data_IF_976340471540
#
_entry.id   IF_976340471540
#
_cell.length_a   1.000
_cell.length_b   1.000
_cell.length_c   1.000
_cell.angle_alpha   90.00
_cell.angle_beta   90.00
_cell.angle_gamma   90.00
#
_symmetry.space_group_name_H-M   'P 1'
#
loop_
_entity.id
_entity.type
_entity.pdbx_description
1 polymer ?
#
# COMPACT_ATOMS: atom_id res chain seq x y z
N UNK A 1 17.60 2.22 -6.65
CA UNK A 1 16.81 2.54 -5.31
C UNK A 1 17.36 2.85 -4.04
N UNK A 2 18.08 1.92 -3.74
CA UNK A 2 18.77 1.40 -2.90
C UNK A 2 19.43 3.03 -2.15
N UNK A 3 20.58 3.31 -2.70
CA UNK A 3 21.92 4.56 -3.25
C UNK A 3 20.98 5.50 -2.93
N UNK A 4 19.97 5.80 -4.06
CA UNK A 4 19.01 7.47 -3.77
C UNK A 4 18.35 7.34 -2.07
N UNK A 5 17.92 6.12 -1.62
CA UNK A 5 17.31 6.50 -0.42
C UNK A 5 18.34 6.83 0.76
N UNK A 6 19.64 5.76 0.47
CA UNK A 6 20.97 6.52 1.17
C UNK A 6 21.10 7.87 1.65
N UNK A 7 21.15 8.51 0.14
CA UNK A 7 21.04 9.75 -0.28
C UNK A 7 20.24 10.89 0.06
N UNK A 8 19.41 10.38 0.56
CA UNK A 8 18.32 10.89 1.31
C UNK A 8 18.04 10.71 2.81
N UNK A 9 19.38 10.15 3.07
CA UNK A 9 19.41 10.32 4.38
C UNK A 9 18.67 8.88 5.08
N UNK A 10 18.01 8.12 4.70
CA UNK A 10 17.09 6.68 4.70
C UNK A 10 18.06 5.65 5.56
N UNK A 11 17.46 5.32 6.51
CA UNK A 11 18.06 4.15 6.97
C UNK A 11 17.58 3.07 6.07
N UNK A 12 18.64 2.15 5.20
CA UNK A 12 18.71 1.39 4.49
C UNK A 12 18.01 -0.66 5.65
N UNK A 13 17.39 -0.82 5.44
CA UNK A 13 17.98 -2.44 5.79
C UNK A 13 17.85 -3.92 4.28
N UNK A 14 18.28 -4.74 4.41
CA UNK A 14 18.02 -5.85 3.83
C UNK A 14 17.25 -7.03 4.87
N UNK A 15 16.63 -7.88 3.58
CA UNK A 15 16.01 -9.10 4.45
C UNK A 15 15.79 -9.95 3.44
N UNK A 16 15.95 -11.27 3.91
CA UNK A 16 16.13 -12.59 2.23
C UNK A 16 14.82 -12.43 2.01
N UNK A 17 14.49 -12.89 1.32
CA UNK A 17 13.13 -13.13 0.30
C UNK A 17 12.24 -14.59 0.78
N UNK A 18 11.02 -14.45 1.77
CA UNK A 18 10.46 -15.31 2.14
C UNK A 18 9.36 -15.98 1.77
N UNK A 19 9.21 -15.25 0.08
CA UNK A 19 7.53 -15.27 -0.22
C UNK A 19 6.39 -14.92 0.59
N UNK A 20 7.01 -14.07 1.28
CA UNK A 20 5.63 -13.73 2.27
C UNK A 20 6.21 -12.15 2.73
N UNK A 21 5.08 -10.81 1.97
CA UNK A 21 5.64 -9.67 1.86
C UNK A 21 5.13 -8.90 3.59
N UNK A 22 4.43 -9.69 4.23
CA UNK A 22 4.11 -9.12 5.72
C UNK A 22 5.45 -9.30 6.70
N UNK A 23 6.17 -10.31 6.20
CA UNK A 23 7.08 -11.10 7.05
C UNK A 23 8.35 -9.38 6.77
N UNK A 24 8.47 -9.19 5.40
CA UNK A 24 9.19 -7.80 4.81
C UNK A 24 8.51 -6.89 5.79
N UNK A 25 7.42 -6.50 5.81
CA UNK A 25 7.08 -5.41 6.49
C UNK A 25 7.07 -5.25 7.56
N UNK A 26 7.04 -6.05 8.55
CA UNK A 26 6.78 -6.62 9.68
C UNK A 26 8.39 -6.35 10.38
N UNK A 27 9.43 -6.84 9.16
CA UNK A 27 10.77 -6.63 10.09
C UNK A 27 10.97 -5.01 9.64
N UNK A 28 10.38 -4.70 8.99
CA UNK A 28 10.73 -2.68 8.19
C UNK A 28 9.73 -1.78 9.64
N UNK A 29 8.57 -2.40 10.14
CA UNK A 29 7.96 -1.64 11.50
C UNK A 29 8.81 -1.91 12.67
N UNK A 30 9.79 -3.52 12.87
CA UNK A 30 10.79 -3.33 13.47
C UNK A 30 12.33 -2.58 13.70
N UNK A 31 12.24 -2.15 12.83
CA UNK A 31 13.37 -0.67 12.54
C UNK A 31 12.73 0.71 12.82
N UNK A 32 11.43 0.91 12.93
CA UNK A 32 10.42 2.38 13.23
C UNK A 32 11.25 2.67 14.73
N UNK A 33 11.52 4.13 14.84
CA UNK A 33 11.56 4.75 15.91
C UNK A 33 10.92 5.69 16.26
N UNK A 34 9.62 5.75 15.08
CA UNK A 34 8.90 7.39 15.47
C UNK A 34 7.67 7.05 16.21
N UNK A 35 6.75 7.52 16.78
CA UNK A 35 5.83 7.64 17.02
C UNK A 35 4.33 7.32 16.29
N UNK A 36 4.79 7.53 14.98
CA UNK A 36 4.04 7.23 13.65
C UNK A 36 4.21 6.70 12.84
N UNK A 37 3.66 5.33 12.42
CA UNK A 37 3.95 5.13 10.98
C UNK A 37 3.43 5.43 9.57
N UNK A 38 4.24 5.68 8.93
CA UNK A 38 3.03 6.03 7.24
C UNK A 38 4.13 4.83 6.10
N UNK A 39 3.61 4.00 5.53
CA UNK A 39 3.37 3.14 4.73
C UNK A 39 3.49 3.81 3.56
N UNK A 40 4.50 3.77 2.52
CA UNK A 40 4.82 4.09 0.67
C UNK A 40 5.32 3.01 0.51
N UNK A 41 4.84 2.65 -0.96
CA UNK A 41 5.90 1.96 -1.70
C UNK A 41 6.68 2.87 -2.33
N UNK A 42 8.01 2.30 -3.26
CA UNK A 42 8.61 3.24 -3.55
C UNK A 42 8.44 3.66 -4.82
N UNK A 43 7.56 3.29 -5.61
CA UNK A 43 6.29 4.28 -6.39
C UNK A 43 5.35 5.02 -6.45
N UNK A 44 5.57 5.21 -5.12
CA UNK A 44 4.03 6.07 -4.45
C UNK A 44 4.66 7.19 -3.73
N UNK A 45 3.85 8.58 -3.52
CA UNK A 45 4.43 10.15 -2.80
C UNK A 45 2.70 10.34 -2.31
N UNK A 46 3.00 11.10 -1.42
CA UNK A 46 2.49 12.70 -0.92
C UNK A 46 2.52 13.46 -1.75
N UNK A 47 1.45 14.36 -2.05
CA UNK A 47 2.07 15.44 -2.86
C UNK A 47 2.54 16.97 -2.02
N UNK A 48 3.18 17.61 -2.12
CA UNK A 48 3.44 18.55 -1.39
C UNK A 48 2.77 19.72 -1.06
N UNK A 49 1.35 19.75 -2.02
CA UNK A 49 0.01 20.28 -2.04
C UNK A 49 -0.32 19.96 -0.29
N UNK A 50 -0.31 18.78 -0.10
CA UNK A 50 -0.65 17.85 1.23
C UNK A 50 0.10 18.03 2.14
N UNK A 51 1.10 18.46 2.32
CA UNK A 51 2.33 18.44 3.21
C UNK A 51 1.33 19.32 4.84
N UNK A 52 1.13 20.37 4.57
CA UNK A 52 0.97 20.30 5.67
C UNK A 52 -0.71 19.91 6.34
N UNK A 53 -1.60 19.38 5.85
CA UNK A 53 -2.40 18.71 5.98
C UNK A 53 -1.86 17.75 6.48
N UNK A 54 -1.34 16.72 5.89
CA UNK A 54 -0.51 15.87 6.86
C UNK A 54 -0.28 16.20 7.94
N UNK A 55 1.29 17.17 8.68
CA UNK A 55 1.52 17.43 9.33
C UNK A 55 0.35 17.56 10.25
N UNK A 56 -0.33 18.30 9.95
CA UNK A 56 -1.76 18.57 10.80
C UNK A 56 -1.83 16.99 11.70
N UNK A 57 -2.27 16.39 10.99
CA UNK A 57 -3.09 15.35 10.97
C UNK A 57 -1.93 14.31 12.23
N UNK A 58 -0.57 14.44 12.30
CA UNK A 58 0.09 13.59 12.97
C UNK A 58 0.58 13.93 14.05
N UNK A 59 0.56 15.52 14.03
CA UNK A 59 0.70 16.67 15.13
C UNK A 59 -0.78 17.14 15.87
N UNK A 60 -1.60 16.18 15.88
CA UNK A 60 -2.58 16.43 16.71
C UNK A 60 -2.75 15.69 18.19
N UNK A 61 -2.90 16.07 19.27
CA UNK A 61 -2.70 15.28 20.17
C UNK A 61 -4.14 15.10 19.98
N UNK A 62 -4.32 13.18 20.07
CA UNK A 62 -5.50 12.67 20.25
C UNK A 62 -5.02 11.89 21.18
N UNK A 63 -6.24 11.88 22.33
CA UNK A 63 -6.72 11.12 22.98
C UNK A 63 -6.39 9.50 23.20
N UNK A 64 -7.62 9.62 22.22
CA UNK A 64 -7.19 7.71 21.69
C UNK A 64 -6.88 7.63 20.39
N UNK A 65 -6.21 6.41 20.25
CA UNK A 65 -5.45 5.88 18.93
C UNK A 65 -6.15 5.25 17.66
N UNK A 66 -5.94 6.15 16.93
CA UNK A 66 -6.94 6.11 15.31
C UNK A 66 -5.49 5.58 14.15
N UNK A 67 -6.21 4.50 13.45
CA UNK A 67 -5.10 4.37 12.38
C UNK A 67 -6.14 4.52 11.27
N UNK A 68 -5.27 5.48 10.14
CA UNK A 68 -5.78 6.05 8.68
C UNK A 68 -6.19 5.63 7.65
N UNK A 69 -7.11 4.84 6.89
CA UNK A 69 -7.44 4.46 5.56
C UNK A 69 -6.96 5.99 4.79
N UNK A 70 -6.24 5.80 4.04
CA UNK A 70 -5.95 6.85 2.47
C UNK A 70 -6.26 6.07 1.54
N UNK A 71 -6.60 7.50 0.65
CA UNK A 71 -7.17 7.05 -0.65
C UNK A 71 -5.86 6.45 -1.16
N UNK A 72 -5.37 5.70 -2.55
CA UNK A 72 -4.73 5.92 -3.31
C UNK A 72 -5.11 6.34 -4.62
N UNK A 73 -4.83 7.35 -5.45
CA UNK A 73 -4.71 7.67 -6.80
C UNK A 73 -3.78 6.91 -7.93
N UNK A 74 -4.28 5.87 -8.38
CA UNK A 74 -3.54 4.62 -9.41
C UNK A 74 -3.97 5.18 -10.62
N UNK A 75 -2.80 5.48 -10.84
CA UNK A 75 -2.47 6.44 -12.35
C UNK A 75 -2.63 5.43 -12.98
N UNK A 76 -3.23 5.38 -14.14
CA UNK A 76 -3.19 4.40 -15.44
C UNK A 76 -3.30 5.43 -16.96
N UNK A 77 -2.51 4.54 -17.75
CA UNK A 77 -2.75 4.96 -19.18
C UNK A 77 -4.03 4.39 -20.05
N UNK A 78 -4.91 3.42 -19.13
CA UNK A 78 -5.75 2.55 -19.60
C UNK A 78 -7.17 3.10 -19.44
N UNK A 79 -8.09 3.27 -20.78
CA UNK A 79 -9.15 3.98 -21.26
C UNK A 79 -10.18 3.34 -20.22
N UNK A 80 -10.10 1.68 -20.17
CA UNK A 80 -11.34 0.95 -19.87
C UNK A 80 -11.04 0.10 -18.48
N UNK A 81 -10.22 1.13 -17.78
CA UNK A 81 -10.19 0.82 -16.24
C UNK A 81 -11.48 0.90 -15.41
N UNK A 82 -11.87 -0.08 -14.92
CA UNK A 82 -13.06 0.05 -13.90
C UNK A 82 -12.66 0.93 -13.00
N UNK A 83 -13.79 1.80 -12.70
CA UNK A 83 -13.84 3.28 -11.35
C UNK A 83 -12.76 4.10 -11.70
N UNK A 84 -12.53 4.07 -13.76
CA UNK A 84 -11.63 5.55 -13.99
C UNK A 84 -12.06 6.97 -13.94
N UNK A 85 -11.53 8.02 -13.34
CA UNK A 85 -11.58 9.08 -12.86
C UNK A 85 -10.60 9.69 -13.76
N UNK A 86 -10.85 10.87 -14.32
CA UNK A 86 -9.78 11.23 -15.41
C UNK A 86 -9.52 12.90 -14.36
N UNK A 87 -8.14 12.42 -15.10
CA UNK A 87 -7.20 14.00 -13.91
C UNK A 87 -7.85 15.52 -14.69
N UNK A 88 -7.73 16.26 -13.64
CA UNK A 88 -8.11 17.52 -13.65
C UNK A 88 -7.61 18.71 -13.32
N UNK A 89 -6.05 18.24 -13.17
CA UNK A 89 -5.10 19.53 -13.05
C UNK A 89 -5.22 19.50 -11.60
N UNK A 90 -5.52 19.24 -10.91
CA UNK A 90 -5.84 19.10 -9.19
C UNK A 90 -4.64 19.36 -8.21
N UNK A 91 -4.04 17.96 -8.96
CA UNK A 91 -1.86 17.70 -8.60
C UNK A 91 -1.35 17.90 -9.76
N UNK A 92 -0.59 19.40 -9.27
CA UNK A 92 0.97 18.68 -10.75
C UNK A 92 1.37 17.32 -10.97
N UNK A 93 1.58 16.13 -9.84
CA UNK A 93 2.11 15.02 -9.98
C UNK A 93 0.80 14.18 -10.69
N UNK A 94 -0.67 14.71 -10.98
CA UNK A 94 -1.55 13.83 -12.24
C UNK A 94 -0.33 13.26 -13.06
N UNK A 95 -0.98 11.54 -13.19
CA UNK A 95 -0.30 11.08 -14.44
C UNK A 95 -1.15 10.46 -15.16
N UNK A 96 -0.75 9.93 -16.77
CA UNK A 96 -1.45 8.97 -17.94
C UNK A 96 -2.72 9.94 -17.70
N UNK A 97 -3.85 8.96 -18.14
CA UNK A 97 -5.01 9.85 -18.54
C UNK A 97 -6.01 9.84 -17.38
N UNK A 98 -5.45 9.29 -16.21
CA UNK A 98 -6.48 9.30 -15.12
C UNK A 98 -5.77 8.13 -14.22
N UNK A 99 -6.68 8.52 -13.31
CA UNK A 99 -6.69 7.22 -11.94
C UNK A 99 -7.98 6.19 -11.65
N UNK A 100 -7.81 5.41 -10.86
CA UNK A 100 -8.46 4.97 -10.13
C UNK A 100 -8.39 4.64 -8.36
N UNK A 101 -9.37 4.63 -8.17
CA UNK A 101 -9.30 4.94 -6.28
C UNK A 101 -8.92 3.47 -5.79
N UNK A 102 -8.01 3.38 -4.75
CA UNK A 102 -8.33 1.92 -3.91
C UNK A 102 -8.23 2.61 -2.44
N UNK A 103 -8.70 2.14 -1.45
CA UNK A 103 -8.16 2.93 0.14
C UNK A 103 -7.66 1.71 0.89
N UNK A 104 -6.57 2.03 1.72
CA UNK A 104 -5.55 0.77 1.84
C UNK A 104 -5.39 2.00 4.04
N UNK A 105 -5.12 0.90 4.83
CA UNK A 105 -4.62 1.67 6.07
C UNK A 105 -3.33 1.83 5.86
N UNK A 106 -2.68 3.02 5.71
CA UNK A 106 -1.17 3.37 5.88
C UNK A 106 -0.49 4.23 6.92
N UNK A 107 -1.16 4.73 7.82
CA UNK A 107 -0.88 5.71 8.68
C UNK A 107 -1.37 5.25 9.87
N UNK A 108 -0.88 4.75 11.30
CA UNK A 108 -0.82 4.20 12.02
C UNK A 108 0.33 4.64 13.60
N UNK A 109 -0.53 4.80 14.98
CA UNK A 109 0.40 4.62 16.16
C UNK A 109 1.55 3.66 15.71
N UNK A 110 3.28 3.81 16.30
CA UNK A 110 3.82 2.92 16.53
C UNK A 110 3.54 2.23 17.82
N UNK A 111 2.51 0.89 17.25
CA UNK A 111 2.10 0.22 18.25
C UNK A 111 2.48 -1.44 18.01
N UNK A 112 3.24 -1.95 19.33
CA UNK A 112 3.55 -3.46 18.82
C UNK A 112 2.70 -4.50 18.78
N UNK A 113 1.33 -4.05 19.11
CA UNK A 113 -0.02 -4.60 18.95
C UNK A 113 -0.14 -5.29 17.28
N UNK A 114 0.28 -3.81 16.37
CA UNK A 114 -0.25 -3.75 15.08
C UNK A 114 0.72 -4.06 14.20
N UNK A 115 0.89 -5.70 13.22
CA UNK A 115 1.45 -6.02 12.60
C UNK A 115 0.63 -6.69 11.25
N UNK A 116 1.33 -6.17 10.03
CA UNK A 116 0.86 -7.44 8.97
C UNK A 116 0.74 -8.63 8.77
N UNK A 117 -0.10 -8.76 8.34
CA UNK A 117 -0.59 -10.36 8.28
C UNK A 117 -0.63 -10.47 6.66
N UNK A 118 -1.03 -11.94 6.35
CA UNK A 118 -0.84 -12.26 4.86
C UNK A 118 0.23 -11.88 3.85
N UNK A 119 0.75 -13.52 3.41
CA UNK A 119 2.00 -13.37 2.45
C UNK A 119 1.86 -12.81 1.45
N UNK A 120 0.18 -11.70 0.55
CA UNK A 120 -0.03 -12.05 -0.12
C UNK A 120 -1.20 -10.69 0.03
N UNK A 121 -1.02 -9.67 -0.05
CA UNK A 121 -2.12 -8.47 0.05
C UNK A 121 -2.29 -7.90 1.53
N UNK A 122 -0.89 -7.77 1.88
CA UNK A 122 -0.71 -8.24 3.30
C UNK A 122 -1.78 -6.73 3.85
N UNK A 123 -2.38 -6.85 4.84
CA UNK A 123 -3.06 -6.54 5.76
C UNK A 123 -2.92 -5.94 7.11
N UNK A 124 -2.72 -4.62 8.16
CA UNK A 124 -2.52 -4.43 9.41
C UNK A 124 -4.23 -4.46 9.65
N UNK A 125 -4.90 -4.22 9.06
CA UNK A 125 -6.35 -4.25 9.93
C UNK A 125 -7.15 -5.26 10.71
N UNK A 126 -6.47 -6.43 10.64
CA UNK A 126 -7.31 -7.46 11.52
C UNK A 126 -6.22 -7.15 12.66
N UNK A 127 -5.22 -6.94 12.52
CA UNK A 127 -4.36 -6.26 14.26
C UNK A 127 -5.05 -5.19 14.81
N UNK A 128 -5.23 -3.69 14.19
CA UNK A 128 -6.18 -3.01 14.34
C UNK A 128 -7.46 -3.88 15.26
N UNK A 129 -8.37 -4.43 14.15
CA UNK A 129 -9.18 -4.96 14.88
C UNK A 129 -9.67 -5.95 16.55
N UNK A 130 -8.55 -6.32 16.48
CA UNK A 130 -7.80 -7.25 17.91
C UNK A 130 -7.31 -6.32 18.91
N UNK A 131 -6.60 -5.24 18.18
CA UNK A 131 -6.59 -3.92 19.56
C UNK A 131 -7.56 -3.24 19.81
N UNK A 132 -8.44 -3.01 19.11
CA UNK A 132 -9.58 -2.50 19.22
C UNK A 132 -9.28 -0.62 18.95
N UNK A 133 -8.37 -0.66 17.67
CA UNK A 133 -8.27 0.83 17.47
C UNK A 133 -8.77 0.68 16.41
N UNK A 134 -10.02 2.18 16.12
CA UNK A 134 -10.32 2.35 15.48
C UNK A 134 -9.84 3.11 13.97
N UNK A 135 -10.26 2.98 12.74
CA UNK A 135 -10.25 3.27 11.51
C UNK A 135 -10.60 4.25 11.59
N UNK A 136 -9.84 5.66 10.77
CA UNK A 136 -10.43 6.86 10.49
C UNK A 136 -10.24 6.85 9.03
N UNK A 137 -10.95 8.12 8.45
CA UNK A 137 -10.55 8.45 6.91
C UNK A 137 -9.70 9.78 6.75
N UNK A 138 -9.07 9.89 6.09
CA UNK A 138 -7.49 10.97 5.93
C UNK A 138 -7.79 11.43 4.57
N UNK A 139 -8.21 12.95 4.10
CA UNK A 139 -8.51 13.77 2.66
C UNK A 139 -7.02 13.49 2.19
N UNK A 140 -5.50 13.46 2.36
CA UNK A 140 -4.56 13.39 1.92
C UNK A 140 -4.42 12.06 1.00
N UNK A 141 -4.36 12.14 -0.12
CA UNK A 141 -4.35 10.99 -1.00
C UNK A 141 -2.98 10.54 -1.13
N UNK A 142 -2.57 9.57 -1.54
CA UNK A 142 -1.68 9.06 -1.95
C UNK A 142 -1.52 8.66 -3.52
N UNK A 143 -0.57 9.55 -3.81
CA UNK A 143 -0.02 9.05 -5.68
C UNK A 143 0.76 7.83 -6.04
N UNK A 144 0.04 7.21 -6.58
CA UNK A 144 0.96 5.82 -7.26
C UNK A 144 0.94 5.63 -8.15
N UNK A 145 2.26 5.36 -9.25
CA UNK A 145 3.06 5.21 -10.66
C UNK A 145 2.74 3.76 -11.07
N UNK A 146 2.96 3.01 -10.44
CA UNK A 146 3.31 1.70 -11.07
C UNK A 146 2.89 0.95 -12.17
N UNK A 147 1.50 1.20 -12.35
CA UNK A 147 1.06 1.35 -13.59
C UNK A 147 1.21 2.16 -14.75
N UNK A 148 1.55 3.43 -14.40
CA UNK A 148 2.53 3.88 -15.46
C UNK A 148 3.51 3.11 -16.37
N UNK A 149 4.28 2.04 -16.00
CA UNK A 149 5.45 1.22 -16.57
C UNK A 149 5.07 0.29 -16.83
N UNK A 150 4.66 -0.14 -18.39
CA UNK A 150 4.00 -1.59 -18.43
C UNK A 150 4.96 -2.81 -18.56
N UNK A 151 6.21 -2.66 -18.84
CA UNK A 151 6.87 -3.52 -18.85
C UNK A 151 7.56 -4.02 -18.17
N UNK A 152 7.04 -3.68 -16.78
CA UNK A 152 7.10 -4.21 -15.66
C UNK A 152 6.17 -4.94 -14.79
N UNK A 153 4.58 -5.01 -15.56
CA UNK A 153 3.43 -5.62 -15.12
C UNK A 153 3.21 -6.52 -15.46
N UNK A 154 3.90 -7.30 -16.20
CA UNK A 154 3.66 -8.63 -16.74
C UNK A 154 4.63 -9.51 -15.70
N UNK A 155 5.91 -9.84 -15.40
CA UNK A 155 6.90 -10.49 -14.58
C UNK A 155 5.95 -10.41 -13.66
N UNK A 156 5.75 -9.23 -12.76
CA UNK A 156 4.73 -8.83 -11.31
C UNK A 156 3.74 -9.38 -11.47
N UNK A 157 2.78 -9.55 -12.53
CA UNK A 157 1.54 -10.34 -12.82
C UNK A 157 1.38 -12.41 -12.58
N UNK A 158 2.25 -12.65 -13.15
CA UNK A 158 3.18 -13.68 -12.98
C UNK A 158 3.25 -14.21 -11.54
N UNK A 159 4.38 -13.64 -10.80
CA UNK A 159 4.81 -13.64 -9.43
C UNK A 159 3.59 -13.57 -8.85
N UNK A 160 2.74 -12.65 -8.64
CA UNK A 160 1.46 -12.43 -7.86
C UNK A 160 0.60 -13.41 -7.94
N UNK A 161 0.70 -13.94 -9.05
CA UNK A 161 -0.60 -15.10 -9.36
C UNK A 161 -0.27 -16.31 -9.18
N UNK A 162 1.69 -17.37 -8.73
CA UNK A 162 1.87 -17.96 -8.17
C UNK A 162 1.62 -17.93 -6.91
N UNK A 163 2.41 -16.81 -6.09
CA UNK A 163 2.21 -16.78 -4.76
C UNK A 163 0.34 -16.69 -4.43
N UNK A 164 -0.71 -16.07 -4.91
CA UNK A 164 -2.24 -16.64 -5.20
C UNK A 164 -2.31 -17.60 -5.03
N UNK A 165 -1.72 -18.94 -6.13
CA UNK A 165 -1.80 -20.03 -5.68
C UNK A 165 -1.07 -20.65 -4.49
N UNK A 166 0.04 -20.65 -3.81
CA UNK A 166 0.67 -20.61 -2.46
C UNK A 166 -0.18 -20.68 -1.32
N UNK A 167 -1.10 -18.96 -1.67
CA UNK A 167 -1.82 -18.87 -0.72
C UNK A 167 -3.17 -19.57 -0.04
N UNK A 168 -3.94 -19.77 -1.85
CA UNK A 168 -5.01 -21.30 -1.57
C UNK A 168 -4.02 -21.96 -1.57
N UNK A 169 -3.44 -22.83 -1.70
CA UNK A 169 -3.12 -24.25 -1.03
C UNK A 169 -3.12 -23.96 0.37
N UNK A 170 -3.02 -23.28 1.16
CA UNK A 170 -2.82 -23.12 2.91
C UNK A 170 -4.30 -22.43 3.10
N UNK A 171 -5.12 -22.58 2.80
CA UNK A 171 -6.63 -22.44 3.11
C UNK A 171 -7.32 -21.96 1.21
N UNK A 172 -7.75 -23.30 1.27
CA UNK A 172 -8.41 -23.52 1.06
C UNK A 172 -9.85 -23.02 0.65
N UNK A 173 -10.76 -22.95 1.21
CA UNK A 173 -12.08 -22.32 1.45
C UNK A 173 -12.26 -20.65 1.78
N UNK A 174 -10.80 -20.10 1.94
CA UNK A 174 -10.63 -18.74 1.57
C UNK A 174 -11.43 -17.71 0.07
N UNK A 175 -12.34 -17.26 0.35
CA UNK A 175 -13.34 -16.71 -0.70
C UNK A 175 -12.61 -15.94 -1.12
N UNK A 176 -12.02 -14.98 -0.12
CA UNK A 176 -11.22 -13.91 -0.59
C UNK A 176 -9.70 -14.05 -2.04
N UNK A 177 -9.25 -15.42 -1.04
CA UNK A 177 -8.10 -15.70 -1.72
C UNK A 177 -8.05 -16.22 -3.02
N UNK A 178 -9.61 -17.16 -3.44
CA UNK A 178 -10.39 -17.47 -4.31
C UNK A 178 -10.52 -16.33 -5.19
N UNK A 179 -11.15 -15.54 -4.94
CA UNK A 179 -11.37 -14.33 -5.64
C UNK A 179 -9.82 -13.00 -6.19
N UNK A 180 -8.98 -13.37 -5.83
CA UNK A 180 -8.12 -12.72 -5.82
C UNK A 180 -6.61 -13.58 -6.56
N UNK A 181 -6.85 -14.60 -6.91
CA UNK A 181 -6.57 -15.64 -7.56
C UNK A 181 -7.38 -15.64 -9.21
N UNK A 182 -8.90 -15.44 -9.01
CA UNK A 182 -9.25 -15.18 -10.38
C UNK A 182 -9.21 -13.76 -11.04
N UNK A 183 -8.90 -12.86 -10.16
CA UNK A 183 -8.35 -11.38 -10.95
C UNK A 183 -7.28 -11.34 -11.50
N UNK A 184 -6.23 -12.20 -10.87
CA UNK A 184 -4.52 -12.19 -11.35
C UNK A 184 -4.71 -13.13 -12.16
N UNK A 185 -4.95 -14.28 -12.14
CA UNK A 185 -5.49 -14.98 -13.70
C UNK A 185 -6.03 -14.84 -14.85
N UNK A 186 -7.20 -13.66 -15.06
CA UNK A 186 -7.25 -13.13 -15.97
C UNK A 186 -6.41 -11.61 -16.27
N UNK A 187 -6.04 -11.43 -15.23
CA UNK A 187 -4.61 -10.38 -15.58
C UNK A 187 -3.56 -11.06 -16.84
N UNK A 188 -3.30 -12.64 -16.60
CA UNK A 188 -2.16 -12.79 -16.93
C UNK A 188 -2.61 -13.53 -18.64
N UNK A 189 -4.17 -13.28 -18.96
CA UNK A 189 -4.35 -14.03 -19.68
C UNK A 189 -5.19 -13.17 -20.66
N UNK A 190 -4.45 -11.53 -20.52
CA UNK A 190 -4.73 -10.85 -21.50
C UNK A 190 -3.44 -10.35 -22.07
#
# INVERSE_FOLDING_TARGET
SREIAKAFGARVFEIAWEDDFSIARNFSLSKASGNWIFVLDADEMVSPKDYDKFRALIGRPSAEPCAYSIQTRNYTLHANTVGLKLNTGEYAEEGGIGWFPSDKVRLFRNDSRIRFVNPVHELVEPALKEAGIPICSCDVPVHHFGKLYEAKTQEKTEAYRDLGKKKLKKDRRSLAALRELAIQSAQVGR
#
